data_IF_854640329860
#
_entry.id   IF_854640329860
#
_cell.length_a   1.000
_cell.length_b   1.000
_cell.length_c   1.000
_cell.angle_alpha   90.00
_cell.angle_beta   90.00
_cell.angle_gamma   90.00
#
_symmetry.space_group_name_H-M   'P 1'
#
loop_
_entity.id
_entity.type
_entity.pdbx_description
1 polymer ?
#
# COMPACT_ATOMS: atom_id res chain seq x y z
N UNK A 1 -5.01 27.00 -58.70
CA UNK A 1 -4.39 25.93 -58.07
C UNK A 1 -3.82 26.02 -56.42
N UNK A 2 -3.43 27.13 -55.76
CA UNK A 2 -2.71 26.80 -54.44
C UNK A 2 -3.68 26.32 -53.86
N UNK A 3 -5.19 26.32 -53.27
CA UNK A 3 -6.09 26.18 -52.78
C UNK A 3 -6.20 24.43 -52.64
N UNK A 4 -6.18 23.40 -53.94
CA UNK A 4 -5.85 22.48 -54.62
C UNK A 4 -4.95 22.18 -53.66
N UNK A 5 -3.18 22.13 -53.97
CA UNK A 5 -2.49 22.07 -53.40
C UNK A 5 -1.99 21.88 -51.57
N UNK A 6 -2.75 22.92 -51.29
CA UNK A 6 -2.95 22.74 -49.63
C UNK A 6 -3.78 21.67 -49.18
N UNK A 7 -4.85 21.62 -49.83
CA UNK A 7 -5.56 20.64 -49.39
C UNK A 7 -5.38 19.55 -49.57
N UNK A 8 -4.27 19.38 -50.17
CA UNK A 8 -3.44 17.88 -50.64
C UNK A 8 -2.42 17.81 -49.41
N UNK A 9 -1.75 18.61 -49.08
CA UNK A 9 -0.85 18.64 -47.79
C UNK A 9 -1.69 18.37 -46.94
N UNK A 10 -2.90 19.37 -46.67
CA UNK A 10 -3.73 19.01 -44.93
C UNK A 10 -3.68 17.61 -45.02
N UNK A 11 -4.35 17.23 -46.21
CA UNK A 11 -5.20 15.41 -46.13
C UNK A 11 -3.85 14.73 -45.93
N UNK A 12 -2.78 14.77 -46.22
CA UNK A 12 -1.69 13.96 -46.22
C UNK A 12 -0.98 13.63 -44.75
N UNK A 13 -1.12 15.06 -44.28
CA UNK A 13 -0.61 15.08 -43.16
C UNK A 13 -1.82 14.94 -41.70
N UNK A 14 -3.44 14.58 -41.72
CA UNK A 14 -4.03 13.82 -41.17
C UNK A 14 -4.24 12.67 -41.43
N UNK A 15 -3.85 12.14 -42.58
CA UNK A 15 -3.39 10.94 -42.97
C UNK A 15 -2.39 10.25 -41.69
N UNK A 16 -1.38 11.01 -41.71
CA UNK A 16 0.11 10.75 -41.49
C UNK A 16 -0.47 10.40 -39.89
N UNK A 17 -0.81 11.42 -39.12
CA UNK A 17 -1.24 11.66 -38.04
C UNK A 17 -1.96 10.17 -37.75
N UNK A 18 -2.98 9.78 -38.46
CA UNK A 18 -4.01 8.58 -37.53
C UNK A 18 -3.08 7.45 -38.04
N UNK A 19 -2.58 7.22 -38.98
CA UNK A 19 -1.20 6.08 -39.10
C UNK A 19 -0.80 5.88 -37.80
N UNK A 20 0.02 7.23 -37.54
CA UNK A 20 1.01 7.42 -36.04
C UNK A 20 0.25 7.05 -34.60
N UNK A 21 -0.76 7.56 -34.75
CA UNK A 21 -2.25 7.50 -33.34
C UNK A 21 -2.45 5.50 -33.46
N UNK A 22 -2.74 4.95 -34.67
CA UNK A 22 -2.76 3.54 -34.41
C UNK A 22 -1.45 2.51 -33.90
N UNK A 23 -0.52 3.10 -34.42
CA UNK A 23 0.70 2.27 -34.27
C UNK A 23 1.02 2.55 -32.84
N UNK A 24 1.14 3.83 -32.40
CA UNK A 24 1.02 4.08 -30.40
C UNK A 24 -0.05 3.38 -30.30
N UNK A 25 -1.01 3.15 -30.34
CA UNK A 25 -2.11 2.27 -29.99
C UNK A 25 -1.73 1.08 -29.80
N UNK A 26 -1.32 0.22 -30.74
CA UNK A 26 -1.29 -1.24 -31.45
C UNK A 26 0.34 -1.44 -30.38
N UNK A 27 1.38 -0.59 -30.19
CA UNK A 27 2.23 -0.43 -29.92
C UNK A 27 2.36 -0.57 -27.94
N UNK A 28 1.14 0.09 -27.57
CA UNK A 28 0.64 0.48 -25.98
C UNK A 28 -0.35 -0.90 -25.90
N UNK A 29 -1.14 -1.40 -27.12
CA UNK A 29 -1.87 -2.97 -26.15
C UNK A 29 -0.62 -3.81 -26.52
N UNK A 30 0.09 -3.88 -27.44
CA UNK A 30 1.23 -4.73 -27.70
C UNK A 30 2.50 -5.10 -25.69
N UNK A 31 2.53 -4.10 -25.48
CA UNK A 31 3.22 -3.79 -24.41
C UNK A 31 2.71 -4.17 -23.19
N UNK A 32 1.15 -3.70 -22.51
CA UNK A 32 0.56 -4.29 -21.51
C UNK A 32 0.22 -5.90 -22.12
N UNK A 33 -0.17 -6.62 -23.19
CA UNK A 33 0.05 -7.53 -22.97
C UNK A 33 1.24 -8.66 -23.00
N UNK A 34 2.31 -8.26 -23.30
CA UNK A 34 3.40 -8.27 -22.60
C UNK A 34 3.79 -8.63 -21.30
N UNK A 35 3.48 -7.36 -20.66
CA UNK A 35 3.43 -7.27 -19.20
C UNK A 35 2.68 -7.97 -18.41
N UNK A 36 1.68 -8.52 -18.87
CA UNK A 36 0.58 -9.29 -18.56
C UNK A 36 1.06 -11.06 -18.77
N UNK A 37 1.80 -11.22 -19.43
CA UNK A 37 2.11 -13.15 -20.17
C UNK A 37 3.50 -13.09 -19.00
N UNK A 38 4.52 -11.34 -18.75
CA UNK A 38 5.34 -11.61 -18.10
C UNK A 38 5.17 -11.45 -16.54
N UNK A 39 4.24 -11.51 -16.20
CA UNK A 39 3.49 -11.37 -14.84
C UNK A 39 3.31 -12.58 -14.60
N UNK A 40 2.37 -13.08 -15.34
CA UNK A 40 1.78 -14.63 -15.22
C UNK A 40 2.76 -15.85 -15.07
N UNK A 41 4.24 -15.42 -15.87
CA UNK A 41 5.01 -16.59 -15.97
C UNK A 41 6.19 -16.22 -14.49
N UNK A 42 6.19 -15.03 -14.34
CA UNK A 42 6.84 -14.76 -12.89
C UNK A 42 5.90 -15.22 -11.35
N UNK A 43 4.46 -15.72 -11.85
CA UNK A 43 3.51 -16.02 -10.71
C UNK A 43 3.35 -17.23 -10.80
N UNK A 44 3.45 -17.92 -12.13
CA UNK A 44 3.91 -19.21 -11.97
C UNK A 44 5.29 -20.17 -11.03
N UNK A 45 6.65 -18.94 -11.66
CA UNK A 45 7.45 -19.84 -10.92
C UNK A 45 7.57 -19.20 -9.59
N UNK A 46 6.87 -18.07 -9.21
CA UNK A 46 6.52 -18.18 -7.10
C UNK A 46 5.93 -18.70 -6.55
N UNK A 47 4.90 -19.23 -7.78
CA UNK A 47 3.96 -20.47 -6.61
C UNK A 47 5.04 -22.14 -6.77
N UNK A 48 6.22 -22.29 -7.83
CA UNK A 48 6.92 -23.10 -7.49
C UNK A 48 7.61 -23.06 -6.69
N UNK A 49 8.54 -22.08 -6.01
CA UNK A 49 9.13 -21.39 -5.12
C UNK A 49 8.81 -21.14 -3.82
N UNK A 50 7.63 -21.17 -3.39
CA UNK A 50 7.50 -20.37 -2.69
C UNK A 50 6.04 -20.72 -2.11
N UNK A 51 5.30 -21.79 -2.63
CA UNK A 51 4.61 -22.43 -1.64
C UNK A 51 2.85 -21.76 -2.01
N UNK A 52 1.85 -21.50 -1.35
CA UNK A 52 0.99 -21.16 -1.56
C UNK A 52 0.33 -19.79 -1.24
N UNK A 53 1.74 -19.03 -1.20
CA UNK A 53 1.46 -17.87 -0.12
C UNK A 53 1.40 -16.32 -1.07
N UNK A 54 1.11 -15.49 -1.01
CA UNK A 54 1.34 -14.26 -1.56
C UNK A 54 2.29 -13.24 -1.02
N UNK A 55 3.26 -13.01 -1.54
CA UNK A 55 4.21 -12.20 -1.20
C UNK A 55 4.10 -10.57 -1.40
N UNK A 56 4.35 -10.19 -0.99
CA UNK A 56 4.07 -8.89 -0.98
C UNK A 56 5.28 -7.75 -0.47
N UNK A 57 6.17 -7.06 -1.46
CA UNK A 57 7.03 -6.28 -1.70
C UNK A 57 6.70 -4.84 -0.80
N UNK A 58 7.92 -4.60 0.22
CA UNK A 58 7.16 -3.24 0.87
C UNK A 58 7.24 -1.74 -0.68
N UNK A 59 6.40 -0.96 -0.29
CA UNK A 59 6.29 0.20 -1.12
C UNK A 59 7.45 1.42 -0.36
N UNK A 60 7.72 0.83 0.79
CA UNK A 60 8.65 1.86 1.46
C UNK A 60 8.57 1.38 3.19
N UNK A 61 8.97 2.06 3.89
CA UNK A 61 9.28 2.33 5.00
C UNK A 61 9.36 3.38 6.06
N UNK A 62 8.18 3.03 7.09
CA UNK A 62 8.06 4.07 8.44
C UNK A 62 9.39 4.24 8.91
N UNK A 63 9.88 6.12 9.08
CA UNK A 63 10.52 6.41 10.19
C UNK A 63 10.02 7.27 10.95
N UNK A 64 9.77 7.19 12.18
CA UNK A 64 9.05 7.41 13.26
C UNK A 64 9.94 7.53 14.64
N UNK A 65 9.18 8.39 15.39
CA UNK A 65 9.93 8.40 17.01
C UNK A 65 9.56 7.29 17.40
N UNK A 66 9.07 6.26 17.75
CA UNK A 66 8.39 5.33 18.26
C UNK A 66 9.43 3.93 18.00
N UNK A 67 10.97 3.69 18.59
CA UNK A 67 11.77 2.96 18.31
C UNK A 67 11.56 1.35 18.69
N UNK A 68 10.67 1.27 19.54
CA UNK A 68 10.05 0.44 20.31
C UNK A 68 8.73 0.40 20.27
N UNK A 69 8.21 -1.31 20.63
CA UNK A 69 6.98 -1.49 20.22
C UNK A 69 5.99 -1.05 21.29
N UNK A 70 6.96 -1.07 22.79
CA UNK A 70 6.77 -0.23 24.39
C UNK A 70 5.99 1.26 23.89
N UNK A 71 5.25 1.86 24.80
CA UNK A 71 5.09 3.09 24.69
C UNK A 71 4.27 4.19 22.65
N UNK A 72 4.20 2.95 22.48
CA UNK A 72 3.57 3.43 20.93
C UNK A 72 2.13 3.51 21.39
N UNK A 73 0.99 4.71 20.58
CA UNK A 73 0.03 4.91 20.41
C UNK A 73 -0.38 3.58 20.14
N UNK A 74 -2.10 2.73 20.88
CA UNK A 74 -2.56 1.82 20.58
C UNK A 74 -3.23 1.65 19.19
N UNK A 75 -3.57 3.13 18.85
CA UNK A 75 -4.63 3.47 18.04
C UNK A 75 -4.19 4.62 16.78
N UNK A 76 -4.03 5.15 16.09
CA UNK A 76 -3.89 6.47 15.95
C UNK A 76 -5.27 7.22 15.80
N UNK A 77 -4.97 8.66 16.37
CA UNK A 77 -6.06 9.73 17.01
C UNK A 77 -5.49 10.15 18.59
N UNK A 78 -4.98 8.86 19.16
CA UNK A 78 -4.51 8.80 20.47
C UNK A 78 -3.29 10.56 20.76
N UNK A 79 -2.70 10.66 19.90
CA UNK A 79 -1.46 11.72 20.01
C UNK A 79 -1.40 12.06 18.49
N UNK A 80 -2.23 13.04 18.33
CA UNK A 80 -2.25 13.71 16.67
C UNK A 80 -1.38 14.66 16.32
N UNK A 81 -0.21 15.15 17.13
CA UNK A 81 1.18 15.81 16.80
C UNK A 81 2.00 15.23 16.53
N UNK A 82 1.69 13.46 16.79
CA UNK A 82 2.93 12.69 16.16
C UNK A 82 3.68 12.31 15.29
N UNK A 83 4.69 12.56 14.51
CA UNK A 83 4.72 12.95 13.34
C UNK A 83 6.16 11.74 12.78
N UNK A 84 5.82 11.28 11.56
CA UNK A 84 6.87 10.38 11.16
C UNK A 84 6.19 10.20 9.72
N UNK A 85 7.86 10.00 9.13
CA UNK A 85 8.41 9.96 7.68
C UNK A 85 7.57 8.74 6.95
N UNK A 86 7.34 8.72 5.46
CA UNK A 86 7.21 7.17 5.14
C UNK A 86 8.36 7.50 3.92
N UNK A 87 9.58 6.48 3.90
CA UNK A 87 10.52 6.80 2.80
C UNK A 87 10.25 5.40 2.09
N UNK A 88 9.72 6.09 0.62
CA UNK A 88 9.52 5.21 -0.11
C UNK A 88 10.51 4.66 -1.10
N UNK A 89 10.41 3.29 -1.56
CA UNK A 89 11.39 2.49 -2.20
C UNK A 89 11.64 3.49 -4.05
N UNK A 90 12.83 3.16 -4.25
CA UNK A 90 12.69 3.47 -5.68
C UNK A 90 12.33 2.77 -6.87
N UNK A 91 11.91 2.16 -6.21
CA UNK A 91 10.85 1.03 -7.37
C UNK A 91 9.50 2.09 -8.03
N UNK A 92 9.29 2.00 -6.99
CA UNK A 92 7.92 2.77 -6.63
C UNK A 92 8.02 4.44 -7.90
N UNK A 93 7.45 4.34 -9.05
CA UNK A 93 7.29 5.67 -9.58
C UNK A 93 6.97 6.88 -9.29
N UNK A 94 7.61 7.84 -9.69
CA UNK A 94 7.25 9.30 -9.06
C UNK A 94 5.62 9.44 -9.07
N UNK A 95 5.29 9.18 -10.45
CA UNK A 95 3.49 9.85 -10.47
C UNK A 95 2.46 8.98 -9.84
N UNK A 96 3.03 7.68 -9.29
CA UNK A 96 2.10 7.50 -8.34
C UNK A 96 1.99 8.01 -7.21
N UNK A 97 2.32 8.85 -6.99
CA UNK A 97 1.92 10.30 -6.06
C UNK A 97 1.33 11.19 -6.65
N UNK A 98 1.01 11.39 -8.04
CA UNK A 98 0.02 12.32 -8.60
C UNK A 98 -1.11 12.75 -7.58
N UNK A 99 -1.74 13.30 -7.33
CA UNK A 99 -2.82 14.36 -7.10
C UNK A 99 -2.79 13.62 -5.71
N UNK A 100 -1.94 13.39 -4.65
CA UNK A 100 -2.61 12.77 -3.51
C UNK A 100 -2.39 13.60 -2.61
N UNK A 101 -1.34 14.68 -2.65
CA UNK A 101 -1.74 16.03 -1.94
C UNK A 101 -3.17 16.58 -1.99
N UNK A 102 -4.23 16.23 -2.32
CA UNK A 102 -5.28 16.78 -2.48
C UNK A 102 -6.37 16.19 -1.26
N UNK A 103 -5.58 15.20 -1.17
CA UNK A 103 -6.57 14.38 -0.14
C UNK A 103 -5.29 14.76 1.31
N UNK A 104 -6.43 14.74 2.88
CA UNK A 104 -5.83 15.19 3.50
C UNK A 104 -5.72 14.47 4.59
N UNK A 105 -6.05 13.16 4.44
CA UNK A 105 -6.44 11.82 5.35
C UNK A 105 -5.81 10.86 4.27
N UNK A 106 -4.78 9.51 4.43
CA UNK A 106 -4.64 8.60 4.17
C UNK A 106 -5.10 7.09 5.05
N UNK A 107 -5.10 6.16 4.03
CA UNK A 107 -4.80 4.62 4.74
C UNK A 107 -3.48 4.09 4.64
N UNK A 108 -3.04 4.02 5.56
CA UNK A 108 -1.37 3.21 5.57
C UNK A 108 -1.80 1.73 5.97
N UNK A 109 -1.36 0.76 5.03
CA UNK A 109 -1.31 -0.90 5.55
C UNK A 109 0.13 -0.87 5.55
N UNK A 110 0.91 -1.68 6.75
CA UNK A 110 2.01 -1.89 7.55
C UNK A 110 2.11 -3.47 7.96
N UNK A 111 3.26 -3.74 7.57
CA UNK A 111 3.60 -5.04 9.28
C UNK A 111 4.04 -4.95 10.29
N UNK A 112 3.34 -5.62 11.29
CA UNK A 112 3.70 -5.31 12.84
C UNK A 112 5.11 -6.33 12.61
N UNK A 113 5.77 -5.82 12.43
CA UNK A 113 7.69 -6.25 12.16
C UNK A 113 8.35 -6.70 13.51
N UNK A 114 8.20 -6.36 14.44
CA UNK A 114 8.59 -6.00 16.05
C UNK A 114 7.89 -7.12 17.02
N UNK A 115 6.45 -7.36 16.42
CA UNK A 115 5.41 -8.23 17.27
C UNK A 115 5.28 -9.62 16.57
N UNK A 116 6.34 -9.77 15.56
CA UNK A 116 6.20 -11.11 14.90
C UNK A 116 7.59 -11.35 14.47
N UNK A 117 7.18 -13.04 14.39
CA UNK A 117 8.56 -13.46 14.54
C UNK A 117 8.21 -13.79 12.57
N UNK A 118 8.13 -13.35 11.97
CA UNK A 118 8.39 -13.32 10.07
C UNK A 118 8.89 -14.79 9.96
N UNK A 119 10.44 -15.42 10.50
CA UNK A 119 10.27 -16.29 9.95
C UNK A 119 10.07 -17.32 9.87
N UNK A 120 9.23 -17.50 11.41
CA UNK A 120 8.38 -18.48 11.44
C UNK A 120 6.99 -18.67 11.11
N UNK A 121 6.82 -17.47 10.10
CA UNK A 121 5.56 -16.99 9.67
C UNK A 121 5.65 -17.74 8.07
N UNK A 122 6.44 -17.38 7.41
CA UNK A 122 7.14 -18.14 5.96
C UNK A 122 6.76 -19.92 6.43
N UNK A 123 7.47 -20.43 7.81
CA UNK A 123 7.18 -22.22 8.04
C UNK A 123 6.05 -22.76 8.04
N UNK A 124 5.09 -21.67 8.59
CA UNK A 124 4.41 -22.30 9.46
C UNK A 124 2.99 -22.21 8.58
N UNK A 125 2.93 -21.63 7.38
CA UNK A 125 1.48 -22.14 6.57
C UNK A 125 1.41 -23.30 5.75
N UNK A 126 3.02 -23.86 5.59
CA UNK A 126 3.40 -25.37 4.89
C UNK A 126 3.31 -26.35 5.45
N UNK A 127 3.71 -26.42 7.08
CA UNK A 127 3.79 -27.43 8.07
C UNK A 127 2.87 -27.64 9.10
N UNK A 128 2.49 -28.63 9.31
CA UNK A 128 1.07 -29.26 10.57
C UNK A 128 1.98 -28.93 11.52
N UNK A 129 1.14 -27.83 11.98
CA UNK A 129 0.93 -27.23 13.70
C UNK A 129 1.45 -25.73 13.26
N UNK A 130 1.21 -25.10 12.05
CA UNK A 130 0.46 -23.78 12.22
C UNK A 130 -0.44 -23.35 13.45
N UNK A 131 0.33 -22.69 14.83
CA UNK A 131 -0.55 -22.38 15.67
C UNK A 131 -0.47 -20.63 16.26
N UNK A 132 -1.60 -20.03 16.01
CA UNK A 132 -1.90 -18.78 16.77
C UNK A 132 -3.20 -18.59 17.37
N UNK A 133 -2.83 -17.44 18.75
CA UNK A 133 -3.65 -17.56 19.44
C UNK A 133 -5.02 -17.28 19.48
N UNK A 134 -5.37 -18.41 19.30
CA UNK A 134 -7.35 -18.33 18.45
C UNK A 134 -8.57 -16.63 19.85
N UNK A 135 -7.62 -16.99 20.69
CA UNK A 135 -8.12 -16.04 21.82
C UNK A 135 -7.27 -14.95 22.81
N UNK A 136 -7.22 -13.58 22.75
CA UNK A 136 -6.66 -12.84 23.29
C UNK A 136 -7.07 -12.51 24.74
N UNK A 137 -5.86 -11.40 25.57
CA UNK A 137 -6.79 -10.97 27.05
C UNK A 137 -6.76 -9.26 26.64
N UNK A 138 -7.16 -8.60 26.06
CA UNK A 138 -6.80 -7.22 25.90
C UNK A 138 -7.10 -6.50 27.11
N UNK A 139 -6.16 -5.27 27.63
CA UNK A 139 -5.83 -4.55 28.62
C UNK A 139 -7.25 -3.80 28.80
N UNK A 140 -7.60 -3.46 27.91
CA UNK A 140 -8.48 -2.60 28.43
C UNK A 140 -10.55 -3.51 28.57
N UNK A 141 -10.15 -4.52 28.44
CA UNK A 141 -11.60 -5.66 28.32
C UNK A 141 -11.23 -6.09 30.04
N UNK A 142 -10.24 -5.92 31.24
CA UNK A 142 -10.14 -5.79 32.31
C UNK A 142 -9.33 -8.24 32.38
N UNK A 143 -8.68 -7.98 31.57
CA UNK A 143 -8.69 -9.64 31.46
C UNK A 143 -9.51 -10.28 30.90
N UNK A 144 -10.55 -10.12 30.34
CA UNK A 144 -11.99 -10.80 29.56
C UNK A 144 -10.88 -11.17 28.12
N UNK A 145 -11.35 -12.85 28.18
CA UNK A 145 -11.02 -13.55 27.20
C UNK A 145 -11.50 -13.29 25.79
N UNK A 146 -11.13 -12.85 24.79
CA UNK A 146 -11.74 -12.36 23.53
C UNK A 146 -11.35 -13.17 22.32
N UNK A 147 -12.19 -13.47 21.21
CA UNK A 147 -11.61 -13.76 20.13
C UNK A 147 -10.46 -13.01 19.37
N UNK A 148 -9.43 -13.21 18.89
CA UNK A 148 -8.12 -12.26 17.97
C UNK A 148 -8.95 -11.54 17.14
N UNK A 149 -9.90 -12.09 16.16
CA UNK A 149 -10.32 -11.26 15.16
C UNK A 149 -11.01 -10.19 15.63
N UNK A 150 -11.69 -10.34 16.64
CA UNK A 150 -12.65 -9.15 17.83
C UNK A 150 -11.85 -8.00 17.82
N UNK A 151 -10.56 -7.98 18.20
CA UNK A 151 -9.19 -7.39 18.38
C UNK A 151 -8.24 -6.81 17.04
N UNK A 152 -7.73 -5.34 17.36
CA UNK A 152 -6.74 -4.80 16.70
C UNK A 152 -5.25 -5.15 17.25
N UNK A 153 -5.30 -6.07 17.94
CA UNK A 153 -3.95 -7.20 18.34
C UNK A 153 -3.26 -7.23 17.50
N UNK A 154 -1.87 -6.77 17.34
CA UNK A 154 -0.47 -7.00 16.39
C UNK A 154 -0.20 -8.16 16.09
N UNK A 155 -0.16 -9.26 17.13
CA UNK A 155 -0.15 -11.02 17.17
C UNK A 155 -1.24 -11.63 16.51
N UNK A 156 -1.10 -11.71 15.26
CA UNK A 156 -2.14 -11.67 13.72
C UNK A 156 -1.29 -13.09 12.98
N UNK A 157 -2.16 -13.88 12.53
CA UNK A 157 -1.99 -14.69 11.50
C UNK A 157 -1.27 -13.99 10.42
N UNK A 158 -2.05 -13.05 10.02
CA UNK A 158 -1.11 -12.32 9.12
C UNK A 158 -1.07 -10.67 9.69
N UNK A 159 0.26 -10.22 10.24
CA UNK A 159 0.33 -9.28 10.81
C UNK A 159 0.62 -7.67 10.35
N UNK A 160 -0.76 -7.50 9.82
CA UNK A 160 -1.41 -6.29 9.06
C UNK A 160 -1.88 -5.46 9.97
N UNK A 161 -1.08 -4.54 10.14
CA UNK A 161 -1.80 -3.03 10.44
C UNK A 161 -2.25 -1.93 9.75
N UNK A 162 -3.43 -1.36 9.97
CA UNK A 162 -4.23 -0.41 8.81
C UNK A 162 -4.14 0.96 10.06
N UNK A 163 -4.02 1.78 9.92
CA UNK A 163 -4.16 3.02 10.18
C UNK A 163 -4.64 4.31 9.16
N UNK A 164 -5.61 5.12 9.60
CA UNK A 164 -5.95 6.25 9.18
C UNK A 164 -4.95 7.72 9.45
N UNK A 165 -4.24 8.05 8.80
CA UNK A 165 -3.36 9.46 9.18
C UNK A 165 -3.26 10.11 8.17
N UNK A 166 -2.92 11.22 8.96
CA UNK A 166 -2.69 12.60 8.15
C UNK A 166 -1.83 13.00 7.35
N UNK A 167 -1.97 13.32 5.93
CA UNK A 167 -0.90 13.32 5.16
C UNK A 167 -0.70 15.25 5.33
N UNK A 168 0.57 15.22 5.20
CA UNK A 168 1.12 16.50 5.92
C UNK A 168 1.62 17.44 4.67
N UNK A 169 2.65 16.19 4.08
CA UNK A 169 3.50 16.43 2.77
C UNK A 169 3.99 15.44 2.11
N UNK A 170 3.87 15.43 0.84
CA UNK A 170 4.59 14.71 -0.31
C UNK A 170 5.68 15.54 -0.90
N UNK A 171 6.67 14.79 -0.35
CA UNK A 171 8.31 15.14 -1.16
C UNK A 171 8.72 13.98 -2.53
N UNK A 172 8.97 14.40 -3.76
CA UNK A 172 8.92 14.17 -4.88
C UNK A 172 9.99 14.46 -5.38
N UNK A 173 11.72 14.15 -4.86
CA UNK A 173 12.36 14.76 -5.41
C UNK A 173 13.77 13.99 -5.71
N UNK A 174 13.68 13.89 -7.34
CA UNK A 174 14.52 13.05 -8.22
C UNK A 174 14.46 11.56 -7.47
N UNK A 175 15.34 10.62 -6.64
CA UNK A 175 15.47 9.54 -6.57
C UNK A 175 14.68 9.80 -4.95
N UNK A 176 14.57 10.41 -4.16
CA UNK A 176 14.03 10.62 -2.79
C UNK A 176 12.54 10.91 -2.74
N UNK A 177 12.13 10.39 -2.34
CA UNK A 177 10.70 10.26 -2.25
C UNK A 177 10.25 9.72 -0.77
N UNK A 178 9.37 10.85 -0.01
CA UNK A 178 8.67 10.81 1.16
C UNK A 178 7.47 11.25 1.86
N UNK A 179 6.55 10.61 2.13
CA UNK A 179 5.26 11.48 3.00
C UNK A 179 5.50 11.68 4.13
N UNK A 180 5.05 12.95 4.94
CA UNK A 180 5.43 13.43 5.89
C UNK A 180 3.71 12.94 6.24
N UNK A 181 3.57 12.37 7.55
CA UNK A 181 2.15 12.27 8.31
C UNK A 181 2.07 12.46 9.86
N UNK A 182 1.33 12.41 10.14
CA UNK A 182 0.71 12.83 11.74
C UNK A 182 -0.60 12.09 11.92
N UNK A 183 -0.30 12.20 13.27
CA UNK A 183 -1.80 11.26 14.57
C UNK A 183 -1.19 9.92 13.91
N UNK A 184 0.01 9.46 13.99
CA UNK A 184 0.54 8.28 13.99
C UNK A 184 0.72 7.55 14.79
N UNK A 185 0.56 6.14 14.70
CA UNK A 185 0.92 4.67 15.14
C UNK A 185 2.12 3.98 15.07
N UNK A 186 2.93 4.19 14.30
CA UNK A 186 3.19 3.18 13.15
C UNK A 186 4.60 3.10 14.31
N UNK A 187 5.43 2.03 14.55
CA UNK A 187 6.94 1.99 14.72
C UNK A 187 7.74 2.57 13.73
N UNK A 188 9.20 2.63 13.98
CA UNK A 188 10.05 2.71 13.55
C UNK A 188 10.43 1.70 12.52
N UNK A 189 11.09 1.95 11.27
CA UNK A 189 11.63 0.46 10.15
C UNK A 189 9.96 -0.33 10.22
N UNK A 190 8.62 0.16 10.13
CA UNK A 190 7.83 -0.40 10.06
C UNK A 190 7.44 -0.56 8.04
N UNK A 191 7.76 -2.03 7.52
CA UNK A 191 7.64 -2.25 6.09
C UNK A 191 6.13 -1.73 5.74
N UNK A 192 6.04 -0.51 4.53
CA UNK A 192 4.39 -0.40 4.33
C UNK A 192 4.49 -1.03 3.27
N UNK A 193 2.96 -1.85 3.44
CA UNK A 193 2.75 -2.71 1.77
C UNK A 193 1.86 -2.02 0.64
N UNK A 194 1.14 -0.63 1.27
CA UNK A 194 0.16 0.22 0.51
C UNK A 194 -0.61 1.50 1.12
N UNK A 195 -0.77 2.20 -0.11
CA UNK A 195 -1.30 3.84 0.38
C UNK A 195 -2.42 3.89 0.27
N UNK A 196 -3.27 3.98 0.68
CA UNK A 196 -4.97 4.47 -0.06
C UNK A 196 -5.10 5.88 0.30
N UNK A 197 -5.53 6.86 -0.59
CA UNK A 197 -6.95 8.41 0.26
C UNK A 197 -7.53 7.46 0.78
N UNK A 198 -8.29 8.48 2.27
CA UNK A 198 -9.03 8.17 2.96
C UNK A 198 -10.21 8.95 2.07
N UNK A 199 -11.47 8.46 2.04
CA UNK A 199 -12.79 9.07 1.40
C UNK A 199 -13.76 9.37 2.34
N UNK A 200 -14.33 10.04 3.01
CA UNK A 200 -15.63 10.00 4.05
C UNK A 200 -16.82 9.68 3.37
N UNK A 201 -16.91 9.93 1.79
CA UNK A 201 -18.13 9.39 1.64
C UNK A 201 -18.25 7.39 1.01
N UNK A 202 -17.00 6.55 1.38
CA UNK A 202 -16.88 5.34 1.59
C UNK A 202 -16.67 4.30 2.62
N UNK A 203 -15.38 5.10 3.28
CA UNK A 203 -14.75 5.12 4.27
C UNK A 203 -14.96 4.94 5.50
N UNK A 204 -16.42 5.98 5.79
CA UNK A 204 -17.27 6.36 6.90
C UNK A 204 -18.42 5.32 7.14
N UNK A 205 -18.38 4.79 8.12
CA UNK A 205 -19.67 4.59 8.67
C UNK A 205 -20.60 4.75 9.44
N UNK A 206 -21.34 5.79 9.48
CA UNK A 206 -21.95 6.60 10.66
C UNK A 206 -22.70 5.38 11.55
N UNK A 207 -23.69 4.31 11.30
CA UNK A 207 -24.00 3.35 11.93
C UNK A 207 -22.87 2.68 12.61
N UNK A 208 -22.01 2.71 12.69
CA UNK A 208 -21.10 1.43 13.22
C UNK A 208 -21.14 1.12 14.70
N UNK A 209 -21.49 0.39 15.26
CA UNK A 209 -21.35 -0.13 16.33
C UNK A 209 -20.63 -0.78 16.90
N UNK A 210 -20.68 -0.56 18.29
CA UNK A 210 -18.96 -1.13 19.18
C UNK A 210 -19.80 -1.72 20.11
N UNK A 211 -19.22 -2.75 20.70
CA UNK A 211 -19.38 -3.87 22.05
C UNK A 211 -18.96 -2.51 23.22
N UNK A 212 -19.96 -2.88 24.23
CA UNK A 212 -19.86 -1.95 25.07
C UNK A 212 -18.31 -2.72 25.96
#
# INVERSE_FOLDING_TARGET
>A
MAIRAMKAIVNSEVSKRKTMESLRYSERVGRVRAEKELRKVIEGQRKEEDGDGYVFNPIGFARSCYVHCQGVPRQPGLVPNARSRIEIEEWVPPPAFDDLTQFSHIWVLFVFHMNTNLSTLHRSITEKGFTFPAKVRPPRLGGKSTGLFATRTPHRPCPIGLSVVKLEEVHVWGKKRYLVISNTDIVDGSPILDIKPYHPGFDRIDNAVVPE
#
